data_IF_741643307261
#
_entry.id   IF_741643307261
#
_cell.length_a   1.000
_cell.length_b   1.000
_cell.length_c   1.000
_cell.angle_alpha   90.00
_cell.angle_beta   90.00
_cell.angle_gamma   90.00
#
_symmetry.space_group_name_H-M   'P 1'
#
loop_
_entity.id
_entity.type
_entity.pdbx_description
1 polymer ?
#
# COMPACT_ATOMS: atom_id res chain seq x y z
N UNK A 1 13.47 -6.70 -5.39
CA UNK A 1 12.98 -7.95 -6.27
C UNK A 1 13.20 -9.17 -5.85
N UNK A 2 14.57 -9.45 -4.70
CA UNK A 2 15.02 -10.78 -4.42
C UNK A 2 14.07 -11.00 -2.72
N UNK A 3 13.02 -12.24 -2.67
CA UNK A 3 12.66 -12.24 -1.56
C UNK A 3 13.17 -13.44 -1.06
N UNK A 4 13.59 -14.42 -0.07
CA UNK A 4 13.71 -15.62 0.06
C UNK A 4 12.60 -16.76 0.16
N UNK A 5 11.79 -15.92 0.38
CA UNK A 5 10.04 -16.58 0.17
C UNK A 5 9.62 -16.58 -1.81
N UNK A 6 9.64 -17.27 -2.36
CA UNK A 6 8.43 -17.72 -3.48
C UNK A 6 7.47 -16.46 -3.66
N UNK A 7 7.55 -15.19 -3.77
CA UNK A 7 6.12 -14.72 -3.90
C UNK A 7 5.23 -14.77 -5.01
N UNK A 8 3.94 -15.08 -4.99
CA UNK A 8 3.25 -15.16 -5.90
C UNK A 8 2.11 -13.72 -6.66
N UNK A 9 2.24 -12.43 -6.06
CA UNK A 9 2.25 -11.60 -5.92
C UNK A 9 2.81 -10.62 -5.15
N UNK A 10 3.06 -9.35 -5.55
CA UNK A 10 3.93 -8.22 -4.85
C UNK A 10 2.84 -6.60 -4.74
N UNK A 11 2.93 -6.01 -4.21
CA UNK A 11 3.13 -4.45 -4.23
C UNK A 11 4.37 -3.53 -3.69
N UNK A 12 5.11 -2.83 -4.76
CA UNK A 12 6.56 -2.47 -4.85
C UNK A 12 6.24 -0.82 -4.93
N UNK A 13 7.22 -0.36 -4.16
CA UNK A 13 6.94 1.27 -3.90
C UNK A 13 8.62 1.33 -5.07
N UNK A 14 8.63 2.48 -5.80
CA UNK A 14 9.64 2.94 -6.88
C UNK A 14 9.98 4.17 -6.44
N UNK A 15 11.60 4.89 -6.28
CA UNK A 15 11.84 5.99 -6.26
C UNK A 15 11.89 6.97 -7.69
N UNK A 16 12.02 5.95 -8.60
CA UNK A 16 12.24 6.41 -9.70
C UNK A 16 10.80 5.68 -10.75
N UNK A 17 10.06 7.07 -10.67
CA UNK A 17 9.01 7.04 -12.24
C UNK A 17 8.82 6.29 -12.93
N UNK A 18 10.03 6.46 -13.97
CA UNK A 18 10.26 5.71 -15.32
C UNK A 18 10.80 4.66 -15.62
N UNK A 19 10.59 4.14 -13.99
CA UNK A 19 11.17 2.32 -14.11
C UNK A 19 9.79 1.51 -13.46
N UNK A 20 8.72 2.41 -13.05
CA UNK A 20 7.79 1.52 -12.62
C UNK A 20 7.03 0.20 -13.76
N UNK A 21 7.18 0.84 -15.74
CA UNK A 21 7.03 -0.05 -15.95
C UNK A 21 8.17 -1.82 -16.29
N UNK A 22 9.43 -1.40 -16.74
CA UNK A 22 10.67 -2.30 -16.53
C UNK A 22 10.63 -2.83 -14.77
N UNK A 23 10.72 -2.68 -13.75
CA UNK A 23 10.27 -3.52 -12.57
C UNK A 23 8.83 -4.33 -12.35
N UNK A 24 7.88 -4.12 -13.12
CA UNK A 24 6.28 -4.82 -13.20
C UNK A 24 7.04 -6.17 -14.10
N UNK A 25 7.56 -5.25 -15.03
CA UNK A 25 8.17 -6.38 -16.50
C UNK A 25 9.09 -7.90 -15.90
N UNK A 26 10.22 -7.05 -15.12
CA UNK A 26 11.04 -8.03 -14.18
C UNK A 26 10.44 -8.86 -13.10
N UNK A 27 9.61 -8.37 -12.61
CA UNK A 27 9.04 -9.02 -11.77
C UNK A 27 7.93 -10.20 -12.09
N UNK A 28 7.53 -10.08 -13.16
CA UNK A 28 6.89 -11.05 -14.13
C UNK A 28 7.81 -12.45 -15.28
N UNK A 29 9.16 -12.02 -15.58
CA UNK A 29 10.02 -12.54 -15.41
C UNK A 29 10.42 -13.85 -14.18
N UNK A 30 10.17 -13.12 -13.52
CA UNK A 30 10.90 -13.48 -11.65
C UNK A 30 9.42 -14.18 -11.24
N UNK A 31 8.68 -14.54 -11.84
CA UNK A 31 7.65 -15.92 -11.36
C UNK A 31 6.20 -14.71 -10.83
N UNK A 32 6.33 -13.42 -10.53
CA UNK A 32 4.84 -12.91 -10.20
C UNK A 32 3.80 -13.11 -11.13
N UNK A 33 2.95 -13.53 -10.27
CA UNK A 33 1.54 -13.61 -11.31
C UNK A 33 0.88 -12.51 -11.09
N UNK A 34 0.84 -11.22 -10.51
CA UNK A 34 0.34 -9.94 -10.11
C UNK A 34 1.35 -9.11 -9.48
N UNK A 35 1.23 -7.88 -10.18
CA UNK A 35 1.85 -6.92 -8.96
C UNK A 35 1.36 -5.49 -9.62
N UNK A 36 1.87 -4.57 -8.31
CA UNK A 36 1.73 -3.44 -9.07
C UNK A 36 3.36 -2.95 -8.76
N UNK A 37 3.90 -1.81 -8.83
CA UNK A 37 4.97 -1.07 -9.30
C UNK A 37 4.46 0.31 -9.23
N UNK A 38 4.95 0.78 -7.77
CA UNK A 38 4.05 2.35 -8.13
C UNK A 38 5.36 3.37 -7.48
N UNK A 39 5.10 4.81 -8.43
CA UNK A 39 5.19 6.08 -7.68
C UNK A 39 4.89 7.04 -7.22
N UNK A 40 4.66 7.70 -5.86
CA UNK A 40 4.01 8.41 -5.20
C UNK A 40 3.96 9.85 -5.38
N UNK A 41 3.30 10.72 -5.24
CA UNK A 41 3.46 11.98 -5.48
C UNK A 41 4.83 12.67 -4.51
N UNK A 42 5.47 13.37 -5.01
CA UNK A 42 6.65 14.06 -4.08
C UNK A 42 7.63 13.05 -4.15
N UNK A 43 7.96 12.12 -5.36
CA UNK A 43 8.79 11.07 -4.84
C UNK A 43 9.01 9.98 -4.15
N UNK A 44 7.46 9.66 -3.58
CA UNK A 44 7.68 8.47 -2.53
C UNK A 44 7.36 7.31 -2.98
N UNK A 45 8.14 6.36 -2.74
CA UNK A 45 7.73 4.93 -2.75
C UNK A 45 6.60 4.27 -2.21
N UNK A 46 5.76 5.12 -1.99
CA UNK A 46 4.55 4.48 -1.44
C UNK A 46 3.41 5.63 -2.04
N UNK A 47 2.19 5.54 -1.98
CA UNK A 47 1.18 5.90 -2.42
C UNK A 47 0.79 6.65 -1.16
N UNK A 48 0.71 8.22 -1.24
CA UNK A 48 0.18 8.90 -0.08
C UNK A 48 -0.92 10.03 -1.04
N UNK A 49 -1.81 11.03 -0.18
CA UNK A 49 -2.47 11.78 -0.57
C UNK A 49 -2.32 13.24 -0.56
N UNK A 50 -0.90 13.78 -1.05
CA UNK A 50 -0.48 14.60 -1.46
C UNK A 50 -0.83 14.56 -3.19
N UNK A 51 -1.07 13.54 -3.40
CA UNK A 51 -1.16 14.02 -5.06
C UNK A 51 -1.48 12.17 -5.72
N UNK A 52 -0.90 12.38 -7.39
CA UNK A 52 -1.18 11.52 -8.32
C UNK A 52 -0.27 10.25 -8.04
N UNK A 53 -0.55 9.11 -7.54
CA UNK A 53 -0.11 8.07 -7.36
C UNK A 53 0.10 7.22 -9.23
N UNK A 54 1.40 7.31 -9.62
CA UNK A 54 1.84 6.40 -10.94
C UNK A 54 1.59 4.68 -10.90
N UNK A 55 1.39 4.04 -11.13
CA UNK A 55 1.03 2.54 -11.38
C UNK A 55 1.53 1.75 -12.21
N UNK A 56 2.15 0.91 -12.40
CA UNK A 56 2.20 -0.31 -13.65
C UNK A 56 1.67 -1.44 -12.85
N UNK A 57 0.55 -2.29 -13.27
CA UNK A 57 -0.19 -3.31 -12.88
C UNK A 57 0.67 -4.74 -13.88
N UNK A 58 1.11 -5.74 -13.06
CA UNK A 58 1.33 -6.52 -14.19
C UNK A 58 -0.19 -7.48 -13.40
N UNK A 59 -0.61 -8.43 -14.12
CA UNK A 59 -1.63 -9.24 -14.66
C UNK A 59 -1.52 -9.93 -15.77
N UNK A 60 -1.33 -11.84 -15.03
CA UNK A 60 -1.26 -12.60 -16.17
C UNK A 60 0.02 -12.29 -17.54
N UNK A 61 1.02 -11.65 -16.83
CA UNK A 61 2.11 -11.40 -17.88
C UNK A 61 1.73 -10.33 -18.61
N UNK A 62 1.16 -9.90 -18.80
CA UNK A 62 0.75 -8.21 -19.25
C UNK A 62 1.08 -6.98 -18.66
N UNK A 63 1.60 -5.90 -18.29
CA UNK A 63 1.97 -4.59 -17.68
C UNK A 63 1.21 -3.56 -18.45
N UNK A 64 0.26 -2.78 -17.86
CA UNK A 64 -0.79 -1.86 -17.96
C UNK A 64 -0.69 -1.23 -17.13
N UNK A 65 -0.49 0.70 -17.29
CA UNK A 65 -0.05 1.69 -16.83
C UNK A 65 -1.44 2.16 -16.36
N UNK A 66 -1.85 2.92 -14.88
CA UNK A 66 -2.28 3.93 -14.65
C UNK A 66 -2.26 5.11 -13.66
N UNK A 67 -2.88 5.96 -13.86
CA UNK A 67 -3.07 6.51 -12.65
C UNK A 67 -4.01 6.73 -11.53
N UNK A 68 -3.25 6.78 -10.10
CA UNK A 68 -4.49 6.52 -9.00
C UNK A 68 -4.40 8.28 -8.54
N UNK A 69 -5.46 8.86 -8.65
CA UNK A 69 -5.89 10.03 -7.90
C UNK A 69 -6.74 9.65 -6.57
N UNK A 70 -6.45 9.83 -5.22
CA UNK A 70 -6.93 9.56 -4.50
C UNK A 70 -8.61 10.07 -4.37
N UNK A 71 -8.91 11.31 -4.86
CA UNK A 71 -9.63 12.37 -5.14
C UNK A 71 -10.75 11.44 -5.48
N UNK A 72 -10.54 10.62 -6.79
CA UNK A 72 -11.65 9.35 -7.18
C UNK A 72 -12.16 8.47 -6.50
N UNK A 73 -11.93 8.59 -5.08
CA UNK A 73 -12.08 7.23 -4.36
C UNK A 73 -11.98 8.21 -2.80
N UNK A 74 -12.58 9.42 -3.08
CA UNK A 74 -13.12 9.83 -1.57
C UNK A 74 -12.09 10.79 -0.62
N UNK A 75 -10.82 9.91 -0.88
CA UNK A 75 -10.01 10.94 0.32
C UNK A 75 -9.62 12.64 -0.05
N UNK A 76 -8.98 12.73 1.12
CA UNK A 76 -8.90 14.24 0.65
C UNK A 76 -7.78 14.41 0.16
N UNK A 77 -7.27 15.21 -0.18
CA UNK A 77 -5.60 15.74 -0.50
C UNK A 77 -5.03 16.46 0.71
N UNK A 78 -4.23 16.18 1.05
CA UNK A 78 -3.57 16.31 2.30
C UNK A 78 -1.80 16.47 2.01
N UNK A 79 -1.82 17.63 2.45
CA UNK A 79 0.44 17.99 2.77
C UNK A 79 0.95 16.36 3.15
N UNK A 80 2.29 16.58 2.55
CA UNK A 80 2.79 15.21 2.60
C UNK A 80 3.43 15.83 4.49
N UNK A 81 3.41 16.81 4.49
CA UNK A 81 3.98 17.26 6.26
C UNK A 81 2.83 17.04 7.04
N UNK A 82 1.67 16.62 6.59
CA UNK A 82 0.53 16.05 7.85
C UNK A 82 1.05 14.59 8.13
N UNK A 83 1.37 13.70 7.07
CA UNK A 83 2.27 12.16 7.59
C UNK A 83 3.43 12.34 7.72
N UNK A 84 4.38 13.36 8.26
CA UNK A 84 5.54 12.60 8.86
C UNK A 84 5.55 12.20 9.91
N UNK A 85 6.74 11.00 9.61
CA UNK A 85 6.73 10.26 11.10
C UNK A 85 8.33 10.84 12.14
N UNK A 86 8.19 10.43 13.31
CA UNK A 86 8.86 11.42 13.90
C UNK A 86 9.99 10.17 15.08
N UNK A 87 10.15 9.98 15.80
CA UNK A 87 11.22 9.18 16.79
C UNK A 87 10.80 7.48 16.43
N UNK A 88 11.26 6.59 16.82
CA UNK A 88 10.71 5.05 17.33
C UNK A 88 9.63 5.09 17.80
N UNK A 89 9.67 5.95 19.15
CA UNK A 89 8.62 5.46 20.31
C UNK A 89 7.35 6.28 19.38
N UNK A 90 7.61 8.21 18.74
CA UNK A 90 6.76 8.29 18.30
C UNK A 90 5.74 7.23 17.10
N UNK A 91 6.44 6.78 16.57
CA UNK A 91 6.30 6.30 15.30
C UNK A 91 5.14 4.56 14.99
N UNK A 92 5.84 3.84 16.78
CA UNK A 92 5.23 2.97 17.39
C UNK A 92 4.12 3.44 17.61
N UNK A 93 3.65 4.49 18.73
CA UNK A 93 2.41 5.08 19.01
C UNK A 93 1.67 5.62 17.53
N UNK A 94 2.24 5.92 16.32
CA UNK A 94 1.43 6.31 14.66
C UNK A 94 0.77 4.85 15.00
N UNK A 95 1.56 3.66 14.73
CA UNK A 95 1.37 2.52 14.15
C UNK A 95 -0.37 2.19 14.93
N UNK A 96 0.40 1.99 16.76
CA UNK A 96 -1.14 1.65 16.93
C UNK A 96 -2.36 2.23 16.74
N UNK A 97 -2.14 3.64 17.01
CA UNK A 97 -3.22 4.14 16.94
C UNK A 97 -4.13 4.00 15.58
N UNK A 98 -3.35 3.88 14.37
CA UNK A 98 -3.98 3.58 13.14
C UNK A 98 -4.87 2.19 13.15
N UNK A 99 -3.68 1.49 13.86
CA UNK A 99 -4.04 -0.03 13.76
C UNK A 99 -5.44 -0.10 14.99
N UNK A 100 -5.84 0.51 15.69
CA UNK A 100 -6.86 0.76 16.83
C UNK A 100 -8.17 1.62 15.95
N UNK A 101 -7.85 2.34 15.12
CA UNK A 101 -8.69 2.65 14.20
C UNK A 101 -9.31 4.49 14.76
N UNK A 102 -7.88 4.59 15.25
CA UNK A 102 -8.08 6.47 15.57
C UNK A 102 -8.21 6.99 14.20
N UNK A 103 -8.68 8.16 14.00
CA UNK A 103 -9.24 9.01 12.63
C UNK A 103 -7.71 9.86 12.86
N UNK A 104 -7.10 9.75 11.68
CA UNK A 104 -6.08 10.31 11.40
C UNK A 104 -5.35 10.37 10.02
N UNK A 105 -4.62 11.56 9.57
CA UNK A 105 -3.80 11.47 7.91
C UNK A 105 -3.14 10.18 7.67
N UNK A 106 -2.61 9.39 9.01
CA UNK A 106 -1.98 8.27 8.86
C UNK A 106 -2.63 7.09 8.15
N UNK A 107 -4.20 7.50 8.90
CA UNK A 107 -5.00 5.98 8.86
C UNK A 107 -5.39 5.82 7.35
N UNK A 108 -5.85 7.22 6.94
CA UNK A 108 -6.20 7.45 5.38
C UNK A 108 -5.14 7.04 4.72
N UNK A 109 -3.71 7.39 4.79
CA UNK A 109 -2.48 7.08 3.91
C UNK A 109 -2.60 5.32 4.38
N UNK A 110 -2.56 4.35 5.18
CA UNK A 110 -2.48 2.96 5.69
C UNK A 110 -3.83 2.46 4.55
N UNK A 111 -4.87 3.37 4.70
CA UNK A 111 -6.38 2.88 3.97
C UNK A 111 -5.50 2.35 2.46
N UNK A 112 -5.34 3.70 1.69
CA UNK A 112 -4.73 3.91 0.60
C UNK A 112 -3.64 2.58 -0.05
N UNK A 113 -2.64 2.42 0.78
CA UNK A 113 -1.61 1.45 0.67
C UNK A 113 -2.10 0.10 0.96
N UNK A 114 -3.10 -0.09 1.84
CA UNK A 114 -3.24 -1.53 2.30
C UNK A 114 -4.25 -2.14 1.08
N UNK A 115 -5.02 -0.99 0.64
CA UNK A 115 -6.23 -0.96 -0.38
C UNK A 115 -5.46 -2.00 -1.72
N UNK A 116 -4.27 -1.18 -1.97
CA UNK A 116 -3.15 -1.51 -3.21
C UNK A 116 -2.90 -2.60 -3.04
N UNK A 117 -2.08 -2.92 -1.96
CA UNK A 117 -1.78 -4.44 -1.64
C UNK A 117 -2.82 -5.27 -1.90
N UNK A 118 -4.20 -5.11 -1.04
CA UNK A 118 -5.22 -5.86 -1.66
C UNK A 118 -5.57 -6.29 -3.23
N UNK A 119 -5.60 -4.83 -3.92
CA UNK A 119 -5.81 -5.21 -5.04
C UNK A 119 -4.55 -5.97 -5.87
N UNK A 120 -3.34 -5.55 -5.75
CA UNK A 120 -2.12 -6.49 -5.90
C UNK A 120 -1.88 -7.60 -5.58
N UNK A 121 -2.60 -8.07 -4.75
CA UNK A 121 -2.63 -9.42 -4.73
C UNK A 121 -3.93 -10.13 -5.44
N UNK A 122 -4.70 -9.50 -5.56
CA UNK A 122 -6.11 -10.09 -6.76
C UNK A 122 -6.87 -10.74 -5.32
N UNK A 123 -6.74 -9.82 -3.86
CA UNK A 123 -8.21 -10.64 -3.15
C UNK A 123 -9.49 -9.96 -3.45
N UNK A 124 -9.31 -8.48 -4.38
CA UNK A 124 -10.30 -8.13 -4.64
C UNK A 124 -10.27 -7.09 -6.24
N UNK A 125 -11.50 -7.00 -6.65
CA UNK A 125 -11.90 -6.89 -8.38
C UNK A 125 -11.40 -5.47 -8.54
N UNK A 126 -11.75 -4.56 -7.40
CA UNK A 126 -11.79 -3.22 -7.81
C UNK A 126 -10.63 -2.50 -6.53
N UNK A 127 -9.89 -1.44 -6.74
CA UNK A 127 -9.50 -0.21 -5.96
C UNK A 127 -10.17 0.27 -5.28
N UNK A 128 -11.26 0.52 -5.65
CA UNK A 128 -12.66 0.49 -4.03
C UNK A 128 -13.15 -0.40 -3.14
N UNK A 129 -13.15 -1.16 -3.63
CA UNK A 129 -12.97 -2.75 -2.76
C UNK A 129 -12.18 -2.78 -1.80
N UNK A 130 -10.77 -2.90 -2.55
CA UNK A 130 -9.08 -2.66 -1.99
C UNK A 130 -9.59 -1.66 -0.75
N UNK A 131 -9.72 -0.62 -0.84
CA UNK A 131 -10.41 0.38 0.05
C UNK A 131 -10.98 0.41 1.23
N UNK A 132 -12.03 -0.05 0.93
CA UNK A 132 -13.33 -1.10 1.55
C UNK A 132 -12.93 -1.40 2.40
N UNK A 133 -12.42 -2.73 2.21
CA UNK A 133 -11.53 -3.90 2.77
C UNK A 133 -10.74 -3.09 4.04
N UNK A 134 -9.99 -2.40 3.68
CA UNK A 134 -8.22 -1.96 4.22
C UNK A 134 -9.41 -1.70 5.51
N UNK A 135 -10.66 -0.42 4.97
CA UNK A 135 -11.36 0.42 6.63
C UNK A 135 -12.13 -0.52 7.14
N UNK A 136 -12.64 -1.71 6.70
CA UNK A 136 -12.76 -2.73 7.54
C UNK A 136 -12.47 -3.57 8.31
N UNK A 137 -11.15 -4.02 7.89
CA UNK A 137 -9.73 -4.86 9.01
C UNK A 137 -9.35 -3.63 9.79
N UNK A 138 -9.13 -2.62 9.60
CA UNK A 138 -9.22 -1.88 11.08
C UNK A 138 -10.72 -1.41 11.67
N UNK A 139 -11.84 -1.06 11.39
CA UNK A 139 -13.08 -0.88 11.95
C UNK A 139 -13.19 -2.23 12.79
N UNK A 140 -12.73 -3.24 12.50
CA UNK A 140 -13.07 -4.90 12.94
C UNK A 140 -12.58 -5.18 14.50
N UNK A 141 -11.09 -3.89 14.55
CA UNK A 141 -10.06 -4.46 15.52
C UNK A 141 -9.03 -5.37 14.73
N UNK A 142 -9.78 -6.14 13.64
CA UNK A 142 -8.39 -7.66 13.49
C UNK A 142 -7.32 -6.88 13.17
N UNK A 143 -6.74 -6.27 12.73
CA UNK A 143 -5.68 -5.62 12.39
C UNK A 143 -4.77 -5.12 13.31
N UNK A 144 -5.36 -4.78 14.58
CA UNK A 144 -4.82 -4.70 15.72
C UNK A 144 -4.57 -5.53 16.27
N UNK A 145 -5.65 -6.89 16.44
CA UNK A 145 -5.28 -8.55 17.25
C UNK A 145 -4.58 -8.86 16.12
N UNK A 146 -4.22 -8.75 15.12
CA UNK A 146 -3.38 -9.58 14.21
C UNK A 146 -1.85 -8.78 14.77
N UNK A 147 -1.49 -7.68 14.89
CA UNK A 147 -0.08 -7.04 15.53
C UNK A 147 0.29 -8.07 17.58
N UNK A 148 -0.83 -8.23 18.23
CA UNK A 148 -0.98 -8.87 19.15
C UNK A 148 -0.80 -10.53 19.48
N UNK A 149 -1.32 -10.93 18.11
CA UNK A 149 -0.99 -12.28 17.86
C UNK A 149 0.63 -12.37 17.06
N UNK A 150 0.86 -11.55 16.35
CA UNK A 150 2.50 -11.62 16.31
C UNK A 150 3.31 -11.16 17.39
N UNK A 151 3.16 -10.59 18.20
CA UNK A 151 4.11 -10.53 19.35
C UNK A 151 3.96 -11.43 20.23
N UNK A 152 2.69 -12.84 20.67
CA UNK A 152 2.96 -13.34 21.38
C UNK A 152 3.27 -14.38 20.70
N UNK A 153 3.51 -14.53 19.19
CA UNK A 153 4.34 -15.53 18.83
C UNK A 153 5.78 -15.22 18.68
N UNK A 154 5.93 -14.63 18.61
CA UNK A 154 7.68 -13.95 18.86
C UNK A 154 8.09 -13.85 19.98
N UNK A 155 7.42 -13.78 21.44
CA UNK A 155 8.15 -14.55 22.58
C UNK A 155 8.48 -16.26 23.02
#
# INVERSE_FOLDING_TARGET
>A
LINPVPLQTQLMGTYAADTIVNTAETLGKLGRKRAIVLHGANGMDEANLAGVTKCALLKEGFVTQFDLFPEDYGFSTIPIEAIVGGNPERNAQILVDVLANKPSPYLETVVLNAGLGFYANGKVETLAEGFTLARTCLASGAAYDKLQQLLAAQR
#
